data_IF_255106080072
#
_entry.id   IF_255106080072
#
_cell.length_a   1.000
_cell.length_b   1.000
_cell.length_c   1.000
_cell.angle_alpha   90.00
_cell.angle_beta   90.00
_cell.angle_gamma   90.00
#
_symmetry.space_group_name_H-M   'P 1'
#
loop_
_entity.id
_entity.type
_entity.pdbx_description
1 polymer ?
#
# COMPACT_ATOMS: atom_id res chain seq x y z
N UNK A 1 -21.69 -21.19 -3.69
CA UNK A 1 -22.17 -21.68 -2.69
C UNK A 1 -23.09 -20.21 -1.67
N UNK A 2 -24.28 -20.68 -1.48
CA UNK A 2 -25.64 -19.69 -1.51
C UNK A 2 -25.28 -19.76 0.26
N UNK A 3 -25.63 -18.11 0.38
CA UNK A 3 -26.16 -17.32 1.59
C UNK A 3 -26.76 -15.96 1.14
N UNK A 4 -27.55 -15.33 1.69
CA UNK A 4 -28.83 -15.21 2.89
C UNK A 4 -29.90 -14.34 2.27
N UNK A 5 -31.24 -14.22 2.32
CA UNK A 5 -31.94 -13.20 1.85
C UNK A 5 -32.03 -12.45 2.75
N UNK A 6 -31.83 -11.72 3.63
CA UNK A 6 -32.70 -11.13 4.89
C UNK A 6 -32.11 -10.61 5.46
N UNK A 7 -31.02 -9.20 4.53
CA UNK A 7 -30.56 -7.72 5.27
C UNK A 7 -30.40 -6.67 3.93
N UNK A 8 -30.31 -5.65 4.41
CA UNK A 8 -30.50 -4.64 3.20
C UNK A 8 -29.05 -4.91 1.97
N UNK A 9 -29.64 -5.14 0.79
CA UNK A 9 -28.43 -4.85 -0.43
C UNK A 9 -27.49 -3.92 -0.09
N UNK A 10 -27.04 -3.87 0.78
CA UNK A 10 -25.39 -3.00 0.53
C UNK A 10 -24.57 -3.52 -0.71
N UNK A 11 -24.73 -2.46 -2.02
CA UNK A 11 -23.67 -2.89 -2.90
C UNK A 11 -22.08 -2.58 -2.61
N UNK A 12 -21.59 -3.92 -2.24
CA UNK A 12 -20.08 -4.01 -1.80
C UNK A 12 -19.05 -2.65 -2.45
N UNK A 13 -19.82 -2.31 -3.77
CA UNK A 13 -18.90 -0.69 -4.21
C UNK A 13 -18.88 0.17 -3.10
N UNK A 14 -19.90 0.44 -2.30
CA UNK A 14 -20.30 1.11 -0.98
C UNK A 14 -19.32 1.61 0.19
N UNK A 15 -19.01 0.04 0.48
CA UNK A 15 -17.95 -0.64 1.65
C UNK A 15 -16.65 0.57 1.75
N UNK A 16 -16.84 1.69 2.61
CA UNK A 16 -15.09 2.27 2.81
C UNK A 16 -14.83 1.14 4.51
N UNK A 17 -15.17 0.70 4.80
CA UNK A 17 -14.99 -0.24 6.31
C UNK A 17 -15.05 -1.67 6.32
N UNK A 18 -14.65 -2.32 6.98
CA UNK A 18 -14.94 -3.59 7.72
C UNK A 18 -16.44 -3.53 8.33
N UNK A 19 -17.06 -4.44 8.38
CA UNK A 19 -18.11 -4.35 9.01
C UNK A 19 -19.09 -5.67 8.86
N UNK A 20 -20.07 -5.96 9.72
CA UNK A 20 -20.76 -6.89 9.99
C UNK A 20 -21.86 -7.25 8.62
N UNK A 21 -21.78 -6.16 7.77
CA UNK A 21 -22.33 -5.99 6.92
C UNK A 21 -21.88 -5.95 5.66
N UNK A 22 -20.52 -5.59 5.30
CA UNK A 22 -19.09 -6.05 4.49
C UNK A 22 -18.20 -7.09 4.78
N UNK A 23 -18.28 -8.08 4.86
CA UNK A 23 -17.85 -9.13 5.17
C UNK A 23 -16.13 -9.52 4.03
N UNK A 24 -15.08 -9.45 4.82
CA UNK A 24 -14.25 -10.18 4.54
C UNK A 24 -13.66 -10.94 3.15
N UNK A 25 -14.47 -11.03 3.07
CA UNK A 25 -14.47 -12.33 1.97
C UNK A 25 -15.23 -11.67 0.30
N UNK A 26 -15.77 -11.02 0.05
CA UNK A 26 -15.54 -10.11 -0.84
C UNK A 26 -14.97 -9.28 -1.84
N UNK A 27 -13.56 -9.08 -0.34
CA UNK A 27 -12.03 -8.37 -0.72
C UNK A 27 -11.36 -8.96 -1.86
N UNK A 28 -10.52 -8.55 -2.81
CA UNK A 28 -9.79 -9.10 -3.86
C UNK A 28 -8.65 -9.75 -2.61
N UNK A 29 -8.40 -9.50 -1.40
CA UNK A 29 -7.36 -9.94 -0.66
C UNK A 29 -7.93 -11.10 0.48
N UNK A 30 -9.00 -11.26 0.64
CA UNK A 30 -9.54 -12.19 1.01
C UNK A 30 -9.30 -12.05 2.93
N UNK A 31 -8.44 -11.39 3.17
CA UNK A 31 -7.64 -11.15 4.80
C UNK A 31 -7.62 -9.89 4.54
N UNK A 32 -7.63 -9.35 6.45
CA UNK A 32 -7.49 -8.12 6.87
C UNK A 32 -6.35 -7.71 7.22
N UNK A 33 -5.70 -7.05 5.96
CA UNK A 33 -3.94 -6.86 5.98
C UNK A 33 -3.38 -6.63 7.74
N UNK A 34 -2.59 -6.88 8.07
CA UNK A 34 -1.53 -6.99 8.94
C UNK A 34 -1.59 -4.88 8.99
N UNK A 35 -2.00 -3.86 9.43
CA UNK A 35 -1.09 -2.30 9.05
C UNK A 35 0.49 -2.43 9.51
N UNK A 36 0.63 -3.57 11.09
CA UNK A 36 2.08 -2.92 11.39
C UNK A 36 3.18 -3.22 11.12
N UNK A 37 3.38 -4.17 9.73
CA UNK A 37 4.40 -4.41 9.16
C UNK A 37 4.77 -3.53 8.46
N UNK A 38 3.20 -3.14 7.12
CA UNK A 38 3.59 -1.88 6.32
C UNK A 38 4.12 -0.96 6.75
N UNK A 39 3.76 -0.34 8.23
CA UNK A 39 4.25 1.07 8.95
C UNK A 39 5.61 1.44 9.15
N UNK A 40 6.07 0.01 9.86
CA UNK A 40 7.44 -0.73 10.00
C UNK A 40 8.26 -0.62 8.81
N UNK A 41 8.05 -1.14 7.98
CA UNK A 41 8.70 -0.75 6.44
C UNK A 41 9.17 0.79 6.06
N UNK A 42 7.94 1.48 6.05
CA UNK A 42 7.01 2.84 5.17
C UNK A 42 8.95 3.29 6.17
N UNK A 43 8.17 3.32 7.67
CA UNK A 43 9.59 4.07 8.60
C UNK A 43 10.83 4.22 8.06
N UNK A 44 11.49 2.70 7.97
CA UNK A 44 12.56 2.19 7.54
C UNK A 44 13.12 2.66 6.31
N UNK A 45 12.46 2.55 5.16
CA UNK A 45 12.44 3.00 4.34
C UNK A 45 12.93 4.58 4.15
N UNK A 46 11.88 5.36 4.76
CA UNK A 46 11.81 6.50 4.78
C UNK A 46 13.34 7.19 5.33
N UNK A 47 13.44 6.39 6.76
CA UNK A 47 14.89 6.98 7.21
C UNK A 47 15.71 6.61 6.36
N UNK A 48 15.86 5.10 5.72
CA UNK A 48 16.82 5.21 4.59
C UNK A 48 17.27 6.36 3.74
N UNK A 49 16.03 6.60 3.09
CA UNK A 49 15.53 7.58 2.13
C UNK A 49 16.50 9.35 2.37
N UNK A 50 16.28 9.30 3.80
CA UNK A 50 16.64 11.16 4.24
C UNK A 50 18.54 10.90 3.97
N UNK A 51 18.84 9.62 4.83
CA UNK A 51 20.26 8.88 4.88
C UNK A 51 21.13 9.08 4.00
N UNK A 52 20.72 8.53 2.61
CA UNK A 52 20.88 8.59 1.12
C UNK A 52 21.02 9.73 0.31
N UNK A 53 19.99 10.46 0.59
CA UNK A 53 19.73 11.32 0.47
C UNK A 53 20.72 12.73 0.64
N UNK A 54 21.36 12.61 1.67
CA UNK A 54 22.29 13.70 2.89
C UNK A 54 23.26 13.38 2.04
N UNK A 55 23.91 11.82 2.45
CA UNK A 55 25.16 11.49 1.47
C UNK A 55 25.34 11.94 0.52
N UNK A 56 24.28 11.57 -0.38
CA UNK A 56 24.22 11.90 -2.15
C UNK A 56 24.97 13.72 -2.01
N UNK A 57 23.95 14.19 -1.31
CA UNK A 57 24.57 15.80 -1.24
C UNK A 57 25.76 15.66 -0.86
N UNK A 58 26.11 15.50 -0.29
CA UNK A 58 27.66 15.33 0.34
C UNK A 58 28.84 14.91 -0.82
N UNK A 59 28.63 13.24 -1.49
CA UNK A 59 29.30 13.04 -1.95
C UNK A 59 29.60 13.13 -3.68
N UNK A 60 28.34 13.77 -3.38
CA UNK A 60 28.04 14.69 -4.53
C UNK A 60 28.12 13.64 -6.29
N UNK A 61 27.34 12.31 -6.03
CA UNK A 61 27.51 11.26 -6.78
C UNK A 61 25.84 11.05 -7.23
N UNK A 62 25.88 12.15 -8.01
CA UNK A 62 24.74 12.53 -8.70
C UNK A 62 23.38 11.25 -9.48
N UNK A 63 23.95 10.52 -10.04
CA UNK A 63 23.51 9.39 -10.76
C UNK A 63 22.84 8.26 -9.82
N UNK A 64 24.07 8.06 -8.78
CA UNK A 64 23.62 6.67 -8.19
C UNK A 64 23.17 7.37 -6.66
N UNK A 65 22.79 8.77 -6.08
CA UNK A 65 21.66 9.12 -5.38
C UNK A 65 20.34 9.16 -6.20
N UNK A 66 20.44 9.87 -7.21
CA UNK A 66 18.89 9.58 -7.85
C UNK A 66 18.46 7.81 -8.12
N UNK A 67 19.20 7.04 -8.44
CA UNK A 67 18.68 5.89 -8.25
C UNK A 67 18.14 5.45 -7.22
N UNK A 68 19.11 5.64 -6.31
CA UNK A 68 18.35 5.28 -5.00
C UNK A 68 17.91 5.72 -4.32
N UNK A 69 17.37 6.78 -4.65
CA UNK A 69 16.26 7.48 -3.94
C UNK A 69 14.89 7.56 -4.57
N UNK A 70 15.21 7.35 -6.26
CA UNK A 70 13.86 6.23 -7.21
C UNK A 70 13.45 5.24 -6.21
N UNK A 71 14.42 4.08 -6.07
CA UNK A 71 14.13 3.13 -5.44
C UNK A 71 13.20 2.71 -4.13
N UNK A 72 13.86 4.00 -2.99
CA UNK A 72 13.52 3.95 -2.06
C UNK A 72 11.82 4.68 -1.89
N UNK A 73 11.72 5.44 -2.89
CA UNK A 73 10.54 6.53 -3.21
C UNK A 73 9.62 5.10 -3.60
N UNK A 74 9.72 4.16 -5.07
CA UNK A 74 8.86 3.45 -5.04
C UNK A 74 8.58 2.34 -4.21
N UNK A 75 9.78 1.98 -3.13
CA UNK A 75 9.40 1.12 -2.19
C UNK A 75 7.80 1.73 -0.96
N UNK A 76 8.50 3.22 -0.87
CA UNK A 76 7.89 3.63 0.22
C UNK A 76 6.37 4.12 -0.48
N UNK A 77 6.14 3.95 -2.06
CA UNK A 77 4.97 4.17 -2.36
C UNK A 77 4.01 2.70 -2.45
N UNK A 78 4.75 1.57 -2.37
CA UNK A 78 4.38 0.48 -2.35
C UNK A 78 3.77 0.32 -1.17
N UNK A 79 3.91 0.92 0.13
CA UNK A 79 3.65 0.19 1.44
C UNK A 79 2.40 1.10 1.13
N UNK A 80 2.62 3.10 0.71
CA UNK A 80 1.44 3.38 0.85
C UNK A 80 0.14 3.07 0.45
N UNK A 81 0.39 2.44 -0.96
CA UNK A 81 -0.41 1.69 -1.43
C UNK A 81 -1.16 0.35 -0.58
N UNK A 82 -0.47 -0.07 0.21
CA UNK A 82 -1.14 -0.98 1.08
C UNK A 82 -2.01 -0.18 1.92
N UNK A 83 -1.77 0.85 2.87
CA UNK A 83 -2.41 1.82 3.78
C UNK A 83 -3.91 2.84 2.77
N UNK A 84 -3.80 2.82 1.49
CA UNK A 84 -4.78 3.36 0.88
C UNK A 84 -5.79 2.46 0.28
N UNK A 85 -5.35 0.63 0.13
CA UNK A 85 -6.43 -0.44 -0.14
C UNK A 85 -7.11 -0.32 1.13
N UNK A 86 -6.38 -0.23 2.52
CA UNK A 86 -7.08 -0.11 4.04
C UNK A 86 -7.99 0.94 3.73
N UNK A 87 -8.20 2.24 3.37
CA UNK A 87 -8.83 3.47 3.27
C UNK A 87 -10.06 3.10 2.32
N UNK A 88 -9.78 2.41 1.20
CA UNK A 88 -10.68 2.14 0.01
C UNK A 88 -10.08 0.78 -0.93
N UNK A 89 -10.93 -0.13 -0.33
CA UNK A 89 -10.41 -1.26 -0.95
C UNK A 89 -11.12 -1.76 -2.35
N UNK A 90 -11.36 -0.94 -2.62
CA UNK A 90 -12.07 -0.67 -4.03
C UNK A 90 -11.65 0.03 -5.56
N UNK A 91 -10.09 0.53 -5.20
CA UNK A 91 -9.78 0.92 -6.50
C UNK A 91 -8.71 0.28 -6.78
N UNK A 92 -8.77 -0.42 -7.85
CA UNK A 92 -8.13 -1.42 -8.99
C UNK A 92 -6.31 -0.67 -9.17
N UNK A 93 -6.67 0.55 -9.21
CA UNK A 93 -5.23 1.43 -9.80
C UNK A 93 -4.42 1.32 -8.34
N UNK A 94 -4.74 1.26 -6.60
CA UNK A 94 -3.67 1.35 -5.93
C UNK A 94 -3.59 0.05 -5.18
N UNK A 95 -4.13 -1.52 -5.77
CA UNK A 95 -3.49 -2.71 -5.44
C UNK A 95 -2.56 -2.31 -7.00
N UNK A 96 -2.26 -2.34 -8.53
CA UNK A 96 -1.56 -2.22 -9.40
C UNK A 96 -0.35 -1.32 -8.97
N UNK A 97 -0.87 0.13 -8.54
CA UNK A 97 0.37 1.07 -7.88
C UNK A 97 1.44 0.45 -6.66
N UNK A 98 0.78 -0.53 -5.85
CA UNK A 98 1.07 -1.60 -4.66
C UNK A 98 2.61 -2.50 -5.39
N UNK A 99 1.73 -3.47 -6.38
CA UNK A 99 2.38 -4.56 -6.67
C UNK A 99 3.79 -3.55 -7.45
N UNK A 100 3.50 -2.82 -8.49
CA UNK A 100 4.39 -2.53 -9.48
C UNK A 100 5.42 -1.68 -9.00
N UNK A 101 4.97 -0.73 -8.41
CA UNK A 101 5.65 0.48 -7.13
C UNK A 101 6.96 -0.84 -6.59
N UNK A 102 6.21 -1.98 -5.85
CA UNK A 102 7.60 -2.98 -5.01
C UNK A 102 8.52 -3.77 -6.20
N UNK A 103 7.62 -4.23 -7.14
CA UNK A 103 8.85 -4.90 -8.38
C UNK A 103 9.81 -4.09 -9.40
N UNK A 104 9.42 -3.18 -9.05
CA UNK A 104 10.06 -1.51 -9.45
C UNK A 104 11.21 -0.80 -9.07
N UNK A 105 11.14 -1.13 -7.50
CA UNK A 105 12.14 -0.69 -6.70
C UNK A 105 13.36 -1.35 -6.70
#
# INVERSE_FOLDING_TARGET
>A
AMSDSTGPRVSVTRCTEVSALCPVYETVLGYYPNLGSGIFFTIAFGTCLIAAFSLGMWKKTWTYTAAITIGLILETAGYVGRILLHYNPWHQSAFELQICAIILA
#
